data_IF_873353916168
#
_entry.id   IF_873353916168
#
_cell.length_a   1.000
_cell.length_b   1.000
_cell.length_c   1.000
_cell.angle_alpha   90.00
_cell.angle_beta   90.00
_cell.angle_gamma   90.00
#
_symmetry.space_group_name_H-M   'P 1'
#
loop_
_entity.id
_entity.type
_entity.pdbx_description
1 polymer ?
#
# COMPACT_ATOMS: atom_id res chain seq x y z
N UNK A 1 -0.14 -13.05 -6.20
CA UNK A 1 0.14 -11.91 -6.32
C UNK A 1 1.74 -11.08 -5.80
N UNK A 2 2.15 -10.31 -6.46
CA UNK A 2 3.13 -10.12 -6.24
C UNK A 2 3.27 -8.88 -5.62
N UNK A 3 3.92 -9.50 -4.26
CA UNK A 3 4.38 -8.44 -3.14
C UNK A 3 4.89 -7.41 -3.60
N UNK A 4 6.08 -7.28 -4.55
CA UNK A 4 6.70 -6.74 -5.40
C UNK A 4 6.14 -5.26 -5.36
N UNK A 5 4.95 -5.24 -6.19
CA UNK A 5 3.88 -4.41 -6.51
C UNK A 5 3.41 -3.49 -5.27
N UNK A 6 3.25 -4.16 -3.88
CA UNK A 6 3.11 -3.33 -2.72
C UNK A 6 4.39 -2.86 -2.48
N UNK A 7 5.77 -3.39 -2.17
CA UNK A 7 6.76 -3.13 -2.12
C UNK A 7 7.06 -2.11 -2.94
N UNK A 8 6.94 -1.68 -4.07
CA UNK A 8 7.01 -0.51 -4.86
C UNK A 8 6.35 0.94 -4.23
N UNK A 9 4.69 0.64 -3.71
CA UNK A 9 3.80 1.30 -3.79
C UNK A 9 4.15 1.84 -2.18
N UNK A 10 4.59 1.68 -1.23
CA UNK A 10 5.18 1.61 -0.44
C UNK A 10 6.94 2.47 -0.76
N UNK A 11 7.65 2.42 -1.14
CA UNK A 11 8.75 2.72 -1.61
C UNK A 11 8.66 4.03 -1.96
N UNK A 12 7.94 4.40 -3.00
CA UNK A 12 7.43 5.42 -3.54
C UNK A 12 6.45 6.42 -2.83
N UNK A 13 5.63 6.08 -1.86
CA UNK A 13 5.51 6.79 -1.08
C UNK A 13 5.82 7.44 -0.20
N UNK A 14 6.94 6.64 0.39
CA UNK A 14 7.66 7.04 1.52
C UNK A 14 8.50 8.06 0.57
N UNK A 15 8.93 7.61 -0.15
CA UNK A 15 9.60 8.81 -1.31
C UNK A 15 9.08 10.11 -1.75
N UNK A 16 7.60 10.13 -1.94
CA UNK A 16 6.69 10.74 -2.69
C UNK A 16 6.61 10.97 -3.94
N UNK A 17 7.59 10.20 -4.58
CA UNK A 17 7.29 9.87 -6.15
C UNK A 17 5.93 9.63 -6.23
N UNK A 18 5.14 10.73 -6.80
CA UNK A 18 3.63 10.09 -6.74
C UNK A 18 3.73 9.94 -8.50
N UNK A 19 4.40 10.44 -9.16
CA UNK A 19 4.54 10.15 -10.56
C UNK A 19 4.32 8.53 -10.93
N UNK A 20 5.87 7.87 -10.41
CA UNK A 20 6.02 5.99 -9.96
C UNK A 20 4.59 5.69 -9.36
N UNK A 21 3.95 6.83 -8.52
CA UNK A 21 2.70 5.66 -8.07
C UNK A 21 1.61 5.76 -8.89
N UNK A 22 1.37 6.82 -9.68
CA UNK A 22 0.79 7.13 -11.17
C UNK A 22 1.32 5.48 -11.85
N UNK A 23 1.97 5.63 -12.15
CA UNK A 23 2.66 4.53 -12.86
C UNK A 23 2.43 2.68 -12.95
N UNK A 24 2.34 2.80 -10.99
CA UNK A 24 2.55 1.55 -10.69
C UNK A 24 0.86 1.49 -10.68
N UNK A 25 -0.02 1.75 -10.63
CA UNK A 25 -1.15 2.27 -10.32
C UNK A 25 -1.50 1.56 -11.96
N UNK A 26 -1.20 2.05 -12.72
CA UNK A 26 -1.98 1.45 -14.34
C UNK A 26 -1.33 0.51 -14.73
N UNK A 27 -0.36 -0.09 -14.02
CA UNK A 27 0.37 -1.65 -14.49
C UNK A 27 0.13 -2.50 -13.21
N UNK A 28 -0.06 -2.41 -12.51
CA UNK A 28 -0.40 -3.47 -11.26
C UNK A 28 -1.71 -4.29 -11.77
N UNK A 29 -1.76 -5.14 -11.16
CA UNK A 29 -3.03 -5.83 -12.01
C UNK A 29 -4.04 -5.73 -10.69
N UNK A 30 -4.20 -5.55 -9.42
CA UNK A 30 -4.64 -5.08 -8.39
C UNK A 30 -5.79 -4.03 -8.21
N UNK A 31 -7.27 -4.28 -8.53
CA UNK A 31 -8.02 -3.27 -8.78
C UNK A 31 -8.36 -2.04 -7.59
N UNK A 32 -8.11 -3.07 -6.45
CA UNK A 32 -8.56 -2.32 -5.00
C UNK A 32 -6.94 -1.37 -4.59
N UNK A 33 -5.68 -1.60 -5.46
CA UNK A 33 -4.46 -1.07 -4.61
C UNK A 33 -4.33 0.46 -5.45
N UNK A 34 -4.95 0.07 -6.99
CA UNK A 34 -5.07 0.88 -8.33
C UNK A 34 -5.70 2.48 -7.18
N UNK A 35 -7.38 1.62 -6.92
CA UNK A 35 -8.49 2.13 -7.09
C UNK A 35 -7.75 3.55 -6.00
N UNK A 36 -7.06 2.98 -4.60
CA UNK A 36 -7.04 3.32 -3.58
C UNK A 36 -5.83 4.95 -3.48
N UNK A 37 -4.67 4.58 -4.37
CA UNK A 37 -3.72 5.40 -5.22
C UNK A 37 -4.29 6.40 -5.86
N UNK A 38 -5.72 6.35 -7.05
CA UNK A 38 -6.24 7.17 -7.95
C UNK A 38 -7.23 7.79 -6.72
N UNK A 39 -7.68 7.50 -5.45
CA UNK A 39 -8.15 8.08 -4.93
C UNK A 39 -7.44 9.75 -3.94
N UNK A 40 -6.11 9.31 -3.38
CA UNK A 40 -5.14 9.64 -2.92
C UNK A 40 -4.29 10.85 -3.60
N UNK A 41 -4.42 10.43 -5.20
CA UNK A 41 -3.98 11.63 -5.84
C UNK A 41 -5.15 12.47 -6.40
N UNK A 42 -6.04 12.15 -6.47
CA UNK A 42 -7.30 13.11 -6.82
C UNK A 42 -7.18 13.91 -5.49
N UNK A 43 -7.16 13.88 -4.22
CA UNK A 43 -7.73 14.00 -3.34
C UNK A 43 -6.20 15.27 -3.31
N UNK A 44 -4.95 14.58 -3.40
CA UNK A 44 -3.52 14.82 -3.76
C UNK A 44 -3.52 16.48 -4.53
N UNK A 45 -4.42 16.49 -5.98
CA UNK A 45 -4.78 17.75 -6.97
C UNK A 45 -5.42 18.55 -6.28
N UNK A 46 -6.63 18.18 -6.34
CA UNK A 46 -7.92 18.76 -6.38
C UNK A 46 -8.39 19.14 -4.64
N UNK A 47 -8.11 18.43 -3.71
CA UNK A 47 -8.46 18.42 -2.47
C UNK A 47 -7.81 19.72 -1.67
N UNK A 48 -8.22 21.04 -0.95
CA UNK A 48 -7.51 21.93 -0.39
C UNK A 48 -7.52 21.34 1.19
N UNK A 49 -8.10 20.72 1.91
CA UNK A 49 -8.20 20.05 2.90
C UNK A 49 -7.31 18.74 3.29
N UNK A 50 -6.19 19.52 3.56
CA UNK A 50 -4.96 18.44 4.18
C UNK A 50 -5.14 17.20 4.91
N UNK A 51 -5.99 17.27 5.86
CA UNK A 51 -6.89 15.86 6.78
C UNK A 51 -7.55 15.42 5.57
N UNK A 52 -8.26 15.49 4.83
CA UNK A 52 -8.73 14.42 3.64
C UNK A 52 -7.48 13.85 3.18
N UNK A 53 -6.22 14.23 2.93
CA UNK A 53 -5.27 13.97 2.08
C UNK A 53 -4.60 12.64 2.79
N UNK A 54 -3.96 13.34 4.44
CA UNK A 54 -3.82 12.64 5.20
C UNK A 54 -4.60 11.00 5.09
N UNK A 55 -5.68 11.38 5.50
CA UNK A 55 -6.58 9.98 5.73
C UNK A 55 -6.30 9.21 4.42
N UNK A 56 -6.42 10.26 3.30
CA UNK A 56 -6.07 8.43 2.36
C UNK A 56 -4.85 7.64 2.09
N UNK A 57 -3.88 8.60 2.67
CA UNK A 57 -2.85 8.43 2.32
C UNK A 57 -2.58 6.93 3.60
N UNK A 58 -3.07 7.40 4.60
CA UNK A 58 -2.96 6.70 6.02
C UNK A 58 -3.77 5.23 5.43
N UNK A 59 -4.92 5.28 5.01
CA UNK A 59 -5.61 4.61 3.99
C UNK A 59 -5.01 3.33 3.22
N UNK A 60 -4.15 4.06 2.35
CA UNK A 60 -3.40 3.40 1.14
C UNK A 60 -2.62 2.71 2.06
N UNK A 61 -1.54 3.17 3.49
CA UNK A 61 -0.63 2.79 3.65
C UNK A 61 -0.82 1.25 4.33
N UNK A 62 -1.92 1.44 5.39
CA UNK A 62 -2.91 0.42 6.11
C UNK A 62 -3.10 -0.75 5.28
N UNK A 63 -3.63 -0.01 3.89
CA UNK A 63 -4.11 -1.21 2.95
C UNK A 63 -2.82 -2.03 2.10
N UNK A 64 -1.97 -1.27 2.34
CA UNK A 64 -0.55 -1.70 1.67
C UNK A 64 0.28 -2.87 2.64
N UNK A 65 0.34 -2.07 4.06
CA UNK A 65 0.70 -3.18 4.71
C UNK A 65 0.29 -5.13 5.52
N UNK A 66 -1.50 -3.98 5.16
CA UNK A 66 -2.59 -5.59 5.28
C UNK A 66 -2.15 -6.59 4.20
N UNK A 67 -1.89 -5.87 2.87
CA UNK A 67 -1.49 -6.74 2.01
C UNK A 67 -0.57 -7.50 1.47
N UNK A 68 0.68 -7.08 2.37
CA UNK A 68 1.96 -7.50 2.67
C UNK A 68 1.88 -8.62 3.35
N UNK A 69 1.35 -8.63 4.78
CA UNK A 69 0.62 -9.06 5.87
C UNK A 69 -0.16 -10.63 5.26
N UNK A 70 -0.74 -10.47 4.20
CA UNK A 70 -1.62 -11.61 3.78
C UNK A 70 -0.80 -12.34 3.18
N UNK A 71 0.40 -11.33 1.77
CA UNK A 71 1.01 -12.27 1.01
C UNK A 71 1.79 -12.82 1.56
N UNK A 72 2.76 -12.38 2.74
CA UNK A 72 3.97 -13.10 3.34
C UNK A 72 3.13 -14.44 3.52
N UNK A 73 3.69 -15.49 3.05
CA UNK A 73 3.50 -17.26 3.46
C UNK A 73 3.85 -16.47 4.94
N UNK A 74 2.67 -17.14 6.28
CA UNK A 74 3.53 -17.36 7.22
C UNK A 74 4.55 -18.24 7.18
N UNK A 75 5.99 -18.05 7.34
CA UNK A 75 6.57 -19.32 7.38
C UNK A 75 6.58 -19.80 8.67
N UNK A 76 6.41 -21.07 8.51
CA UNK A 76 6.08 -21.70 10.12
C UNK A 76 6.79 -21.41 11.30
N UNK A 77 7.63 -20.55 11.18
CA UNK A 77 8.64 -19.95 12.51
C UNK A 77 8.45 -19.61 13.48
N UNK A 78 7.17 -18.60 13.18
CA UNK A 78 6.16 -18.03 14.71
C UNK A 78 5.40 -19.02 15.38
N UNK A 79 4.97 -20.66 14.65
CA UNK A 79 4.28 -21.47 14.98
C UNK A 79 5.15 -22.19 16.28
N UNK A 80 6.67 -22.30 16.44
CA UNK A 80 7.33 -23.18 17.03
C UNK A 80 8.02 -22.16 18.17
N UNK A 81 7.37 -21.15 18.13
CA UNK A 81 7.45 -20.04 19.50
C UNK A 81 6.26 -20.52 20.71
N UNK A 82 5.26 -20.51 19.85
CA UNK A 82 3.96 -21.22 20.75
C UNK A 82 3.94 -22.61 21.14
N UNK A 83 4.70 -23.56 20.63
CA UNK A 83 4.64 -24.81 20.69
C UNK A 83 5.98 -25.03 22.38
N UNK A 84 7.07 -24.15 22.64
CA UNK A 84 8.04 -24.39 23.52
C UNK A 84 7.47 -23.06 25.35
N UNK A 85 6.78 -22.52 24.92
CA UNK A 85 6.64 -21.50 25.93
C UNK A 85 5.49 -22.50 27.08
#
# INVERSE_FOLDING_TARGET
>A
MNTIDYDKALYYTHRSEWDNLLILMVRTQDDLLSKKIEKFLHAYNFEHDYSVIQERLTSLLRYIDHALEVSEPKTEAEQYACFYS
#
